data_IF_957549142878
#
_entry.id   IF_957549142878
#
_cell.length_a   1.000
_cell.length_b   1.000
_cell.length_c   1.000
_cell.angle_alpha   90.00
_cell.angle_beta   90.00
_cell.angle_gamma   90.00
#
_symmetry.space_group_name_H-M   'P 1'
#
loop_
_entity.id
_entity.type
_entity.pdbx_description
1 polymer ?
#
# COMPACT_ATOMS: atom_id res chain seq x y z
N UNK A 1 -28.69 5.62 13.00
CA UNK A 1 -27.56 5.48 12.18
C UNK A 1 -26.75 4.28 13.04
N UNK A 2 -26.58 3.28 12.67
CA UNK A 2 -25.59 2.12 13.30
C UNK A 2 -24.50 2.10 13.12
N UNK A 3 -23.68 2.55 14.79
CA UNK A 3 -22.50 2.84 14.61
C UNK A 3 -21.38 1.49 14.25
N UNK A 4 -20.42 2.30 12.94
CA UNK A 4 -19.59 1.57 12.38
C UNK A 4 -18.69 0.65 13.23
N UNK A 5 -18.72 -0.94 13.41
CA UNK A 5 -17.94 -1.97 14.08
C UNK A 5 -16.53 -1.45 14.02
N UNK A 6 -15.59 -1.52 15.05
CA UNK A 6 -14.38 -1.36 15.48
C UNK A 6 -13.90 -2.78 14.51
N UNK A 7 -12.72 -2.78 14.38
CA UNK A 7 -12.03 -3.96 14.01
C UNK A 7 -12.11 -4.84 15.10
N UNK A 8 -11.86 -5.01 16.14
CA UNK A 8 -12.10 -5.97 17.21
C UNK A 8 -13.51 -6.42 17.41
N UNK A 9 -14.58 -5.52 17.08
CA UNK A 9 -15.96 -6.11 16.80
C UNK A 9 -15.87 -6.93 15.44
N UNK A 10 -15.55 -6.29 14.61
CA UNK A 10 -15.47 -7.08 13.54
C UNK A 10 -14.41 -8.92 13.43
N UNK A 11 -13.78 -8.97 14.35
CA UNK A 11 -12.77 -10.10 14.72
C UNK A 11 -14.23 -11.03 15.78
N UNK A 12 -14.58 -10.23 16.57
CA UNK A 12 -15.79 -11.31 17.69
C UNK A 12 -16.92 -11.49 16.90
N UNK A 13 -17.32 -10.69 15.59
CA UNK A 13 -17.97 -10.90 14.81
C UNK A 13 -18.06 -12.30 13.91
N UNK A 14 -17.15 -12.35 13.21
CA UNK A 14 -16.24 -13.83 12.61
C UNK A 14 -15.92 -14.42 13.12
N UNK A 15 -15.34 -14.46 14.49
CA UNK A 15 -15.46 -15.94 15.45
C UNK A 15 -16.73 -16.43 15.64
N UNK A 16 -17.83 -15.67 15.86
CA UNK A 16 -19.03 -15.75 16.49
C UNK A 16 -19.89 -16.71 14.97
N UNK A 17 -19.33 -16.52 14.07
CA UNK A 17 -19.99 -16.63 12.65
C UNK A 17 -19.49 -18.38 12.63
N UNK A 18 -18.48 -18.10 13.06
CA UNK A 18 -17.66 -20.09 12.84
C UNK A 18 -18.40 -20.82 13.86
N UNK A 19 -18.90 -20.39 14.89
CA UNK A 19 -19.73 -20.91 15.96
C UNK A 19 -18.49 -20.70 17.51
N UNK A 20 -17.26 -20.47 17.61
CA UNK A 20 -16.24 -20.50 18.14
C UNK A 20 -16.47 -19.61 19.24
N UNK A 21 -15.88 -20.26 20.49
CA UNK A 21 -15.21 -19.21 21.72
C UNK A 21 -14.36 -18.69 21.81
N UNK A 22 -13.65 -17.88 22.69
CA UNK A 22 -12.40 -17.22 22.68
C UNK A 22 -11.46 -17.91 22.74
N UNK A 23 -11.47 -19.03 23.80
CA UNK A 23 -10.37 -20.03 23.57
C UNK A 23 -9.91 -20.78 22.35
N UNK A 24 -10.97 -21.08 21.71
CA UNK A 24 -10.31 -21.52 19.97
C UNK A 24 -10.51 -20.40 19.04
N UNK A 25 -10.25 -19.42 19.57
CA UNK A 25 -9.88 -18.41 18.07
C UNK A 25 -8.26 -18.20 18.83
N UNK A 26 -7.93 -18.06 20.19
CA UNK A 26 -6.83 -18.12 21.16
C UNK A 26 -5.95 -18.80 20.71
N UNK A 27 -6.61 -20.63 20.65
CA UNK A 27 -5.58 -21.42 20.22
C UNK A 27 -4.89 -21.20 18.75
N UNK A 28 -5.84 -21.35 18.04
CA UNK A 28 -5.48 -20.76 16.28
C UNK A 28 -4.78 -19.67 15.97
N UNK A 29 -4.90 -19.00 16.67
CA UNK A 29 -3.54 -17.61 16.72
C UNK A 29 -2.66 -17.57 17.37
N UNK A 30 -2.05 -18.71 18.09
CA UNK A 30 -1.02 -19.22 18.77
C UNK A 30 -1.01 -17.75 20.06
N UNK A 31 -2.28 -17.37 20.40
CA UNK A 31 -2.12 -16.32 21.66
C UNK A 31 -3.77 -16.58 23.06
N UNK A 32 -3.11 -16.34 23.90
CA UNK A 32 -4.06 -16.45 25.43
C UNK A 32 -5.35 -15.48 24.83
N UNK A 33 -6.06 -16.35 25.68
CA UNK A 33 -7.53 -16.06 25.92
C UNK A 33 -7.52 -14.55 26.20
N UNK A 34 -6.98 -14.17 27.12
CA UNK A 34 -6.85 -12.54 27.31
C UNK A 34 -6.78 -11.42 26.48
N UNK A 35 -5.27 -12.05 25.42
CA UNK A 35 -5.02 -11.12 24.33
C UNK A 35 -6.16 -11.41 23.26
N UNK A 36 -6.86 -12.37 23.26
CA UNK A 36 -7.94 -12.09 21.91
C UNK A 36 -9.58 -11.19 22.63
N UNK A 37 -10.00 -11.79 24.32
CA UNK A 37 -10.73 -10.78 24.84
C UNK A 37 -10.53 -9.32 24.15
N UNK A 38 -9.13 -9.03 25.20
CA UNK A 38 -8.75 -7.74 24.62
C UNK A 38 -8.92 -6.83 23.69
N UNK A 39 -8.58 -7.53 22.58
CA UNK A 39 -8.57 -7.41 20.94
C UNK A 39 -9.96 -7.51 20.32
N UNK A 40 -11.03 -8.01 21.20
CA UNK A 40 -12.05 -8.43 21.10
C UNK A 40 -13.28 -6.95 21.68
N UNK A 41 -12.26 -6.11 22.60
CA UNK A 41 -13.06 -5.49 23.14
C UNK A 41 -12.33 -3.87 22.96
N UNK A 42 -11.40 -3.71 22.20
CA UNK A 42 -10.32 -2.94 21.56
C UNK A 42 -9.74 -2.41 22.85
N UNK A 43 -9.31 -3.16 23.84
CA UNK A 43 -8.81 -2.67 24.80
C UNK A 43 -7.30 -3.06 24.37
N UNK A 44 -6.97 -3.75 23.16
CA UNK A 44 -5.39 -4.13 22.91
C UNK A 44 -5.76 -3.85 20.81
N UNK A 45 -5.50 -2.73 20.70
CA UNK A 45 -5.07 -2.55 19.46
C UNK A 45 -4.67 -3.30 18.36
N UNK A 46 -5.25 -3.69 17.11
CA UNK A 46 -4.38 -4.64 16.32
C UNK A 46 -3.70 -3.14 15.18
N UNK A 47 -2.65 -3.39 15.19
CA UNK A 47 -1.61 -2.04 14.93
C UNK A 47 -0.77 -3.14 14.32
N UNK A 48 -0.95 -3.87 13.40
CA UNK A 48 0.18 -5.26 12.67
C UNK A 48 -0.78 -5.27 11.76
N UNK A 49 -0.64 -5.27 10.47
CA UNK A 49 -0.84 -5.64 9.29
C UNK A 49 -1.11 -7.49 9.03
N UNK A 50 0.14 -8.27 9.63
CA UNK A 50 0.55 -9.31 9.89
C UNK A 50 -0.51 -10.06 11.16
N UNK A 51 -1.02 -9.37 11.76
CA UNK A 51 -1.66 -9.93 13.16
C UNK A 51 -3.25 -9.85 12.44
N UNK A 52 -4.02 -8.72 11.57
CA UNK A 52 -4.74 -8.76 11.09
C UNK A 52 -5.23 -9.61 9.62
N UNK A 53 -4.19 -10.40 8.97
CA UNK A 53 -4.10 -11.03 8.02
C UNK A 53 -4.11 -12.47 8.65
N UNK A 54 -3.53 -12.90 9.51
CA UNK A 54 -3.27 -14.51 10.55
C UNK A 54 -4.45 -14.27 10.72
N UNK A 55 -5.67 -13.52 11.09
CA UNK A 55 -6.88 -13.30 12.01
C UNK A 55 -7.78 -13.23 10.60
N UNK A 56 -7.61 -12.94 10.15
CA UNK A 56 -8.62 -13.30 8.56
C UNK A 56 -8.38 -14.54 8.04
N UNK A 57 -7.16 -15.04 7.78
CA UNK A 57 -7.17 -16.43 7.37
C UNK A 57 -7.62 -17.51 8.36
N UNK A 58 -7.14 -17.10 9.59
CA UNK A 58 -7.93 -18.26 10.59
C UNK A 58 -9.48 -18.25 10.90
N UNK A 59 -10.04 -17.13 10.91
CA UNK A 59 -11.63 -16.82 10.63
C UNK A 59 -12.26 -16.92 9.19
N UNK A 60 -11.33 -17.48 8.44
CA UNK A 60 -11.99 -17.65 6.56
C UNK A 60 -12.86 -16.53 6.05
N UNK A 61 -12.28 -14.74 6.35
CA UNK A 61 -12.54 -13.76 6.15
C UNK A 61 -11.53 -12.93 5.41
N UNK A 62 -11.97 -12.27 4.28
CA UNK A 62 -11.02 -11.50 4.13
C UNK A 62 -10.72 -10.41 5.04
N UNK A 63 -9.60 -9.49 4.60
CA UNK A 63 -8.58 -8.61 5.27
C UNK A 63 -9.55 -7.21 5.26
N UNK A 64 -10.30 -7.05 4.47
CA UNK A 64 -11.12 -5.85 3.92
C UNK A 64 -12.50 -6.02 5.11
N UNK A 65 -12.96 -7.05 5.63
CA UNK A 65 -14.17 -7.33 6.43
C UNK A 65 -13.58 -7.29 8.04
N UNK A 66 -12.32 -7.68 7.99
CA UNK A 66 -11.92 -7.70 9.65
C UNK A 66 -11.24 -5.55 9.56
N UNK A 67 -10.95 -5.31 8.67
CA UNK A 67 -10.40 -3.45 8.68
C UNK A 67 -11.68 -2.65 8.63
N UNK A 68 -12.61 -2.88 7.70
CA UNK A 68 -13.89 -2.55 7.65
C UNK A 68 -13.87 -1.36 6.57
N UNK A 69 -13.03 -1.53 5.57
CA UNK A 69 -12.94 -0.20 4.04
C UNK A 69 -13.98 -0.98 2.92
N UNK A 70 -14.01 -0.60 2.53
CA UNK A 70 -13.74 0.72 2.19
C UNK A 70 -14.77 2.16 3.41
N UNK A 71 -13.30 3.40 3.81
CA UNK A 71 -14.24 4.31 4.70
C UNK A 71 -15.09 5.22 3.76
N UNK A 72 -16.09 5.59 4.04
CA UNK A 72 -17.23 6.55 3.08
C UNK A 72 -17.52 7.39 3.87
N UNK A 73 -17.38 8.50 3.89
CA UNK A 73 -17.28 10.12 4.69
C UNK A 73 -18.83 11.03 4.03
N UNK A 74 -19.24 11.50 4.88
CA UNK A 74 -20.48 12.28 4.11
C UNK A 74 -20.16 13.68 3.78
N UNK A 75 -19.50 14.10 3.20
CA UNK A 75 -18.74 15.04 2.10
C UNK A 75 -18.51 14.52 0.83
N UNK A 76 -18.44 15.44 -0.09
CA UNK A 76 -17.28 14.61 -0.90
C UNK A 76 -15.86 14.94 -1.14
N UNK A 77 -15.76 15.92 -0.34
CA UNK A 77 -14.22 16.58 0.47
C UNK A 77 -13.77 15.11 1.36
N UNK A 78 -13.91 15.10 2.33
CA UNK A 78 -13.91 14.24 3.51
C UNK A 78 -13.77 12.33 2.55
N UNK A 79 -14.24 12.35 1.60
CA UNK A 79 -14.71 11.10 0.91
C UNK A 79 -13.82 10.89 -0.43
N UNK A 80 -12.48 11.46 -0.29
CA UNK A 80 -11.64 11.51 -1.10
C UNK A 80 -11.28 10.30 -1.91
N UNK A 81 -11.42 10.85 -2.93
CA UNK A 81 -11.07 9.52 -4.58
C UNK A 81 -12.17 8.73 -4.46
N UNK A 82 -13.05 8.11 -3.95
CA UNK A 82 -14.22 7.79 -4.00
C UNK A 82 -15.16 8.07 -4.92
N UNK A 83 -15.22 9.20 -5.83
CA UNK A 83 -16.02 9.73 -6.21
C UNK A 83 -15.77 9.37 -7.60
N UNK A 84 -14.32 9.34 -8.01
CA UNK A 84 -13.79 8.58 -8.92
C UNK A 84 -13.70 7.35 -9.58
N UNK A 85 -14.22 6.58 -8.41
CA UNK A 85 -14.27 4.70 -8.62
C UNK A 85 -15.25 4.17 -9.76
N UNK A 86 -16.05 4.64 -9.88
CA UNK A 86 -17.20 4.11 -11.00
C UNK A 86 -16.38 4.25 -12.44
N UNK A 87 -15.44 5.42 -12.41
CA UNK A 87 -15.23 6.12 -13.65
C UNK A 87 -13.58 4.98 -14.28
N UNK A 88 -12.90 4.92 -12.85
CA UNK A 88 -11.58 4.58 -13.06
C UNK A 88 -12.20 2.62 -13.22
N UNK A 89 -12.91 2.10 -12.56
CA UNK A 89 -14.03 0.58 -12.62
C UNK A 89 -13.36 0.42 -13.83
N UNK A 90 -14.87 1.45 -14.66
CA UNK A 90 -14.44 1.42 -16.65
C UNK A 90 -13.96 1.40 -16.84
N UNK A 91 -12.59 2.25 -16.63
CA UNK A 91 -11.73 2.30 -17.86
C UNK A 91 -10.37 0.94 -17.56
N UNK A 92 -10.82 0.49 -16.43
CA UNK A 92 -9.68 -1.00 -15.71
C UNK A 92 -10.83 -1.87 -16.80
N UNK A 93 -11.57 -2.10 -16.84
CA UNK A 93 -12.59 -3.21 -17.55
C UNK A 93 -12.04 -3.15 -18.81
N UNK A 94 -12.36 -1.79 -19.39
CA UNK A 94 -11.89 -1.63 -20.87
C UNK A 94 -10.88 -2.09 -21.13
N UNK A 95 -9.23 -1.84 -20.09
CA UNK A 95 -8.42 -1.90 -20.49
C UNK A 95 -7.91 -3.23 -20.23
N UNK A 96 -8.63 -4.07 -19.52
CA UNK A 96 -8.64 -6.10 -19.32
C UNK A 96 -9.17 -6.94 -20.17
N UNK A 97 -10.80 -6.18 -21.01
CA UNK A 97 -11.20 -6.82 -21.71
C UNK A 97 -10.68 -6.55 -23.41
N UNK A 98 -10.92 -7.97 -24.16
CA UNK A 98 -10.04 -8.29 -25.30
C UNK A 98 -10.94 -7.38 -26.51
N UNK A 99 -10.31 -6.59 -27.22
CA UNK A 99 -11.19 -5.62 -27.95
C UNK A 99 -11.99 -3.96 -27.40
N UNK A 100 -11.46 -4.25 -26.01
CA UNK A 100 -11.49 -3.10 -25.24
C UNK A 100 -11.28 -1.65 -25.71
N UNK A 101 -10.32 -1.59 -26.62
CA UNK A 101 -10.43 -0.20 -27.54
C UNK A 101 -11.46 0.23 -28.45
N UNK A 102 -11.60 -0.77 -28.94
CA UNK A 102 -12.74 -0.64 -30.31
C UNK A 102 -14.35 -0.28 -29.49
N UNK A 103 -14.32 0.16 -28.16
CA UNK A 103 -15.60 0.32 -27.09
C UNK A 103 -15.36 1.72 -26.81
N UNK A 104 -14.05 2.34 -26.82
CA UNK A 104 -13.83 3.61 -26.31
C UNK A 104 -14.25 4.37 -28.18
N UNK A 105 -14.99 5.35 -27.35
CA UNK A 105 -15.22 6.66 -28.61
C UNK A 105 -14.55 7.58 -28.24
N UNK A 106 -13.21 8.01 -29.41
CA UNK A 106 -12.29 9.24 -29.36
C UNK A 106 -12.10 9.81 -31.00
N UNK A 107 -12.02 10.75 -31.00
CA UNK A 107 -12.51 11.74 -32.34
C UNK A 107 -10.88 12.13 -32.78
N UNK A 108 -10.12 12.11 -31.26
CA UNK A 108 -8.43 12.44 -31.21
C UNK A 108 -7.36 11.04 -30.88
N UNK A 109 -6.80 10.33 -31.32
CA UNK A 109 -6.04 9.69 -30.28
C UNK A 109 -4.52 10.14 -30.01
N UNK A 110 -4.57 10.45 -28.65
CA UNK A 110 -3.31 11.46 -28.20
C UNK A 110 -1.90 10.62 -28.31
N UNK A 111 -1.36 11.60 -28.64
CA UNK A 111 0.36 11.07 -29.06
C UNK A 111 0.71 10.47 -27.61
N UNK A 112 2.18 9.97 -28.15
CA UNK A 112 2.87 9.07 -26.80
C UNK A 112 3.66 10.47 -25.59
N UNK A 113 3.96 11.25 -26.12
CA UNK A 113 4.14 12.37 -25.75
C UNK A 113 3.62 13.15 -24.87
N UNK A 114 2.38 13.45 -25.54
CA UNK A 114 1.22 13.76 -24.14
C UNK A 114 0.63 13.25 -23.36
N UNK A 115 0.63 11.70 -23.81
CA UNK A 115 0.26 10.82 -22.57
C UNK A 115 1.45 10.85 -21.70
N UNK A 116 2.80 10.94 -22.45
CA UNK A 116 3.77 10.56 -21.65
C UNK A 116 3.78 11.89 -20.53
N UNK A 117 3.24 13.18 -21.00
CA UNK A 117 3.28 14.28 -20.17
C UNK A 117 2.38 14.35 -19.06
N UNK A 118 1.33 13.51 -19.48
CA UNK A 118 -0.21 13.16 -18.66
C UNK A 118 0.18 12.23 -17.64
N UNK A 119 0.97 10.83 -18.08
CA UNK A 119 1.42 10.16 -16.66
C UNK A 119 1.95 10.54 -15.72
N UNK A 120 3.41 11.41 -16.04
CA UNK A 120 3.90 11.95 -14.96
C UNK A 120 3.10 13.03 -14.12
N UNK A 121 2.52 14.01 -14.75
CA UNK A 121 1.45 14.88 -14.09
C UNK A 121 0.60 14.04 -13.07
N UNK A 122 0.20 13.13 -13.18
CA UNK A 122 -0.69 12.22 -12.38
C UNK A 122 0.19 11.66 -11.05
N UNK A 123 1.31 10.67 -11.61
CA UNK A 123 2.60 10.25 -10.78
C UNK A 123 2.73 11.23 -9.90
N UNK A 124 3.24 12.79 -10.20
CA UNK A 124 3.17 13.62 -8.68
C UNK A 124 1.78 13.84 -8.26
N UNK A 125 0.65 13.72 -8.84
CA UNK A 125 -0.56 13.78 -7.66
C UNK A 125 -0.56 12.76 -6.94
N UNK A 126 -0.30 11.44 -7.39
CA UNK A 126 -0.62 10.20 -6.82
C UNK A 126 0.52 10.64 -5.21
N UNK A 127 2.00 10.64 -5.67
CA UNK A 127 3.65 10.73 -4.73
C UNK A 127 3.18 12.02 -3.88
N UNK A 128 2.41 12.88 -4.43
CA UNK A 128 1.91 14.38 -3.19
C UNK A 128 0.90 13.81 -2.43
N UNK A 129 0.24 12.25 -2.65
CA UNK A 129 -0.95 11.66 -1.72
C UNK A 129 -2.13 12.56 -2.46
N UNK A 130 -2.29 12.94 -2.93
CA UNK A 130 -3.37 14.07 -3.93
C UNK A 130 -4.53 13.19 -4.59
N UNK A 131 -5.47 11.64 -3.81
CA UNK A 131 -5.92 10.82 -4.62
C UNK A 131 -7.76 11.61 -5.33
N UNK A 132 -7.72 12.26 -4.54
CA UNK A 132 -8.82 13.43 -5.15
C UNK A 132 -8.57 13.68 -6.71
N UNK A 133 -7.50 14.74 -6.85
CA UNK A 133 -7.18 15.00 -8.27
C UNK A 133 -6.70 14.09 -8.55
N UNK A 134 -5.60 13.20 -8.84
CA UNK A 134 -5.73 11.76 -9.51
C UNK A 134 -6.78 11.03 -10.05
N UNK A 135 -7.68 11.12 -8.98
CA UNK A 135 -9.12 10.39 -9.11
C UNK A 135 -9.98 10.74 -10.60
N UNK A 136 -9.46 12.44 -10.41
CA UNK A 136 -10.30 13.02 -11.46
C UNK A 136 -9.83 12.86 -13.22
N UNK A 137 -8.01 12.69 -13.53
CA UNK A 137 -7.26 12.18 -14.15
C UNK A 137 -7.05 11.07 -15.08
N UNK A 138 -6.96 9.81 -13.85
CA UNK A 138 -6.52 8.80 -14.27
C UNK A 138 -7.28 7.71 -15.34
N UNK A 139 -8.19 7.69 -14.80
CA UNK A 139 -9.98 7.32 -15.85
C UNK A 139 -9.44 7.51 -17.32
N UNK A 140 -9.35 8.88 -17.66
CA UNK A 140 -9.34 9.20 -19.04
C UNK A 140 -7.82 9.01 -19.59
N UNK A 141 -7.02 9.08 -18.56
CA UNK A 141 -5.26 8.24 -19.19
C UNK A 141 -5.78 7.02 -19.54
N UNK A 142 -6.35 6.06 -18.64
CA UNK A 142 -6.19 4.70 -18.79
C UNK A 142 -6.82 4.54 -20.39
N UNK A 143 -7.99 5.30 -20.31
CA UNK A 143 -8.59 4.66 -21.37
C UNK A 143 -8.04 5.13 -22.71
N UNK A 144 -7.62 6.21 -22.67
CA UNK A 144 -6.84 6.93 -24.14
C UNK A 144 -5.10 5.89 -24.10
N UNK A 145 -4.41 5.46 -22.87
CA UNK A 145 -3.91 4.39 -23.10
C UNK A 145 -4.19 2.85 -24.29
N UNK A 146 -5.13 2.99 -23.36
CA UNK A 146 -6.03 1.56 -24.33
C UNK A 146 -5.98 1.51 -25.98
N UNK A 147 -6.52 2.87 -26.33
CA UNK A 147 -6.45 3.29 -27.87
C UNK A 147 -5.40 3.07 -27.90
N UNK A 148 -3.78 3.81 -27.46
CA UNK A 148 -2.94 4.13 -27.85
C UNK A 148 -2.44 2.39 -27.97
N UNK A 149 -2.52 1.62 -26.80
CA UNK A 149 -1.25 0.41 -27.06
C UNK A 149 -2.28 -0.38 -28.30
N UNK A 150 -3.73 -0.16 -28.53
CA UNK A 150 -4.02 -0.85 -29.59
C UNK A 150 -3.28 -0.23 -30.99
N UNK A 151 -3.23 0.50 -31.26
CA UNK A 151 -2.58 1.43 -32.79
C UNK A 151 -1.33 1.19 -32.57
N UNK A 152 -0.46 1.28 -31.52
CA UNK A 152 0.92 0.94 -31.29
C UNK A 152 1.76 -0.17 -32.02
N UNK A 153 2.34 -0.14 -32.77
CA UNK A 153 3.73 -1.19 -33.39
C UNK A 153 4.93 -1.18 -33.12
N UNK A 154 5.79 -1.96 -33.31
CA UNK A 154 7.34 -1.91 -33.34
C UNK A 154 7.82 -1.53 -31.94
N UNK A 155 8.71 -0.59 -32.22
CA UNK A 155 9.55 0.17 -30.59
C UNK A 155 7.98 0.83 -29.98
N UNK A 156 7.10 1.44 -30.24
CA UNK A 156 6.35 2.18 -29.55
C UNK A 156 5.33 0.93 -28.56
N UNK A 157 5.18 0.19 -29.09
CA UNK A 157 4.35 -0.83 -28.27
C UNK A 157 4.88 -1.23 -26.90
N UNK A 158 6.37 -1.00 -26.60
CA UNK A 158 7.52 -1.02 -25.32
C UNK A 158 6.71 0.65 -24.49
N UNK A 159 7.10 1.06 -25.74
CA UNK A 159 6.99 3.03 -24.82
C UNK A 159 5.12 2.44 -24.29
N UNK A 160 4.34 2.57 -25.21
CA UNK A 160 2.51 3.20 -25.03
C UNK A 160 2.53 1.70 -23.70
N UNK A 161 3.01 0.81 -23.73
CA UNK A 161 2.51 -0.50 -22.46
C UNK A 161 3.20 -0.55 -21.38
N UNK A 162 4.46 0.40 -21.65
CA UNK A 162 5.36 1.11 -20.22
C UNK A 162 4.37 1.81 -19.46
N UNK A 163 3.76 3.21 -20.23
CA UNK A 163 3.03 4.27 -19.71
C UNK A 163 1.79 3.20 -19.24
N UNK A 164 0.89 1.92 -19.96
CA UNK A 164 0.32 1.80 -19.74
C UNK A 164 -0.01 1.11 -18.12
N UNK A 165 1.33 0.39 -17.71
CA UNK A 165 1.66 0.11 -16.36
C UNK A 165 1.94 0.98 -15.82
N UNK A 166 2.77 2.19 -15.43
CA UNK A 166 2.86 3.25 -15.01
C UNK A 166 1.45 4.06 -14.32
N UNK A 167 0.53 4.00 -15.19
CA UNK A 167 -1.04 5.13 -15.33
C UNK A 167 -1.86 3.25 -14.39
N UNK A 168 -1.36 1.77 -14.22
CA UNK A 168 -1.97 1.27 -14.00
C UNK A 168 -1.50 0.73 -11.89
N UNK A 169 -0.34 1.31 -12.09
CA UNK A 169 0.13 1.21 -10.67
C UNK A 169 -0.41 1.90 -10.12
N UNK A 170 -0.98 3.46 -10.56
CA UNK A 170 -1.37 4.16 -9.64
C UNK A 170 -2.65 3.95 -9.76
N UNK A 171 -3.58 3.31 -10.44
CA UNK A 171 -5.12 2.47 -10.28
C UNK A 171 -4.67 1.68 -9.17
N UNK A 172 -3.82 1.02 -9.14
CA UNK A 172 -4.03 -0.23 -8.74
C UNK A 172 -3.41 0.58 -6.61
N UNK A 173 -2.48 1.47 -6.37
CA UNK A 173 -1.96 2.16 -5.23
C UNK A 173 -3.67 2.64 -4.76
N UNK A 174 -4.46 3.41 -5.22
CA UNK A 174 -5.31 4.54 -5.24
C UNK A 174 -6.34 3.50 -4.74
N UNK A 175 -6.58 2.76 -5.56
CA UNK A 175 -8.10 1.35 -5.02
C UNK A 175 -7.66 0.31 -4.24
N UNK A 176 -6.26 -0.15 -3.53
CA UNK A 176 -5.89 -1.12 -2.29
C UNK A 176 -6.15 0.48 -0.99
N UNK A 177 -5.52 1.39 -1.46
CA UNK A 177 -5.97 2.47 -0.55
C UNK A 177 -6.99 2.68 -0.15
N UNK A 178 -7.89 3.11 -1.23
CA UNK A 178 -9.68 3.46 -0.84
C UNK A 178 -10.38 2.11 -0.26
N UNK A 179 -9.52 1.29 -0.53
CA UNK A 179 -10.35 -0.67 -0.30
C UNK A 179 -11.17 -1.17 -0.79
N UNK A 180 -10.74 -0.40 -2.15
CA UNK A 180 -11.37 -1.34 -3.35
C UNK A 180 -10.07 -2.31 -4.36
N UNK A 181 -10.24 -3.48 -3.27
CA UNK A 181 -8.95 -4.29 -3.87
C UNK A 181 -9.31 -5.57 -4.74
N UNK A 182 -10.74 -5.51 -5.53
CA UNK A 182 -10.96 -6.19 -7.01
C UNK A 182 -10.70 -4.94 -7.79
N UNK A 183 -10.05 -3.71 -7.84
CA UNK A 183 -9.70 -2.51 -9.07
C UNK A 183 -8.33 -3.31 -8.73
N UNK A 184 -7.51 -2.87 -7.93
CA UNK A 184 -6.10 -2.80 -7.16
C UNK A 184 -5.92 -4.21 -8.22
N UNK A 185 -6.39 -5.24 -8.04
CA UNK A 185 -6.59 -6.79 -8.52
C UNK A 185 -6.06 -6.66 -10.33
N UNK A 186 -7.34 -6.16 -10.74
CA UNK A 186 -7.96 -5.64 -11.82
C UNK A 186 -6.51 -4.81 -12.77
N UNK A 187 -5.79 -3.86 -12.13
CA UNK A 187 -4.87 -2.93 -12.18
C UNK A 187 -3.73 -3.86 -12.92
N UNK A 188 -3.23 -4.41 -11.87
CA UNK A 188 -2.44 -5.73 -11.76
C UNK A 188 -2.42 -6.63 -12.75
N UNK A 189 -3.21 -7.08 -13.18
CA UNK A 189 -3.81 -7.81 -13.95
C UNK A 189 -3.55 -7.28 -15.63
N UNK A 190 -3.78 -5.42 -15.77
CA UNK A 190 -3.44 -4.97 -16.77
C UNK A 190 -1.72 -4.70 -17.23
N UNK A 191 -1.14 -4.85 -15.67
CA UNK A 191 0.56 -4.24 -15.89
C UNK A 191 1.16 -5.64 -16.44
N UNK A 192 0.63 -7.20 -16.00
CA UNK A 192 0.69 -7.80 -16.53
C UNK A 192 0.81 -8.14 -18.13
N UNK A 193 -0.51 -8.05 -18.71
CA UNK A 193 -0.51 -7.98 -19.91
C UNK A 193 0.57 -6.91 -20.40
N UNK A 194 0.11 -5.74 -19.75
CA UNK A 194 1.55 -4.71 -20.97
C UNK A 194 3.03 -5.48 -20.40
N UNK A 195 3.31 -6.04 -19.36
CA UNK A 195 4.30 -6.71 -19.72
C UNK A 195 5.01 -7.61 -20.48
N UNK A 196 3.96 -8.64 -20.52
CA UNK A 196 3.93 -9.36 -21.97
C UNK A 196 3.71 -9.47 -23.05
N UNK A 197 3.32 -7.95 -23.60
CA UNK A 197 3.05 -7.52 -25.12
C UNK A 197 4.54 -6.89 -25.39
N UNK A 198 5.12 -6.28 -24.34
CA UNK A 198 6.28 -5.35 -24.31
C UNK A 198 7.39 -6.57 -24.42
N UNK A 199 7.15 -7.40 -24.34
CA UNK A 199 8.45 -8.47 -24.12
C UNK A 199 9.57 -8.07 -23.16
N UNK A 200 9.69 -7.17 -22.20
CA UNK A 200 10.69 -6.40 -21.56
C UNK A 200 10.29 -7.12 -20.07
N UNK A 201 11.79 -7.71 -19.64
CA UNK A 201 11.85 -7.98 -18.28
C UNK A 201 11.79 -7.22 -17.37
N UNK A 202 12.34 -5.69 -17.74
CA UNK A 202 11.80 -4.96 -16.76
C UNK A 202 10.41 -4.32 -16.26
N UNK A 203 9.81 -4.67 -17.64
CA UNK A 203 8.09 -3.62 -16.84
C UNK A 203 7.45 -5.44 -16.47
N UNK A 204 8.15 -6.56 -16.75
CA UNK A 204 7.56 -7.68 -16.15
C UNK A 204 7.80 -7.71 -14.72
N UNK A 205 9.06 -7.17 -13.91
CA UNK A 205 9.89 -7.19 -13.02
C UNK A 205 9.01 -6.19 -12.03
N UNK A 206 8.87 -5.17 -12.79
CA UNK A 206 7.75 -4.17 -11.90
C UNK A 206 5.98 -4.70 -12.18
N UNK A 207 6.08 -5.11 -13.16
CA UNK A 207 4.01 -6.02 -12.88
C UNK A 207 4.56 -6.59 -11.98
N UNK A 208 5.14 -7.53 -11.61
CA UNK A 208 5.61 -8.78 -10.44
C UNK A 208 5.34 -7.87 -8.84
N UNK A 209 6.12 -6.46 -8.87
CA UNK A 209 6.47 -6.17 -7.73
C UNK A 209 5.37 -5.89 -7.41
N UNK A 210 4.65 -5.04 -8.31
CA UNK A 210 2.78 -4.63 -7.53
C UNK A 210 2.05 -5.91 -7.39
N UNK A 211 2.21 -7.00 -8.07
CA UNK A 211 1.70 -8.04 -7.84
C UNK A 211 1.53 -8.76 -6.25
N UNK A 212 3.32 -8.75 -6.02
CA UNK A 212 3.42 -8.63 -4.46
C UNK A 212 2.51 -7.86 -3.42
N UNK A 213 3.00 -6.45 -3.76
CA UNK A 213 1.94 -5.33 -3.26
C UNK A 213 0.64 -5.97 -2.92
N UNK A 214 -0.15 -6.23 -3.81
CA UNK A 214 -1.58 -7.08 -3.51
C UNK A 214 -1.87 -8.10 -2.66
N UNK A 215 -1.05 -9.02 -2.90
CA UNK A 215 -0.97 -10.16 -2.29
C UNK A 215 -0.70 -9.68 -0.99
N UNK A 216 0.45 -9.09 -0.44
CA UNK A 216 0.85 -8.27 0.82
C UNK A 216 -0.71 -7.54 1.52
N UNK A 217 -1.28 -6.80 0.62
CA UNK A 217 -2.71 -6.12 1.29
C UNK A 217 -4.08 -7.05 1.61
N UNK A 218 -4.06 -8.47 0.30
CA UNK A 218 -4.89 -9.15 0.73
C UNK A 218 -4.86 -10.42 1.68
N UNK A 219 -2.98 -10.42 2.28
CA UNK A 219 -2.84 -11.28 2.89
C UNK A 219 -2.36 -12.60 2.93
N UNK A 220 -1.84 -12.54 1.37
CA UNK A 220 -1.60 -13.89 0.75
C UNK A 220 0.33 -13.83 0.88
N UNK A 221 0.59 -13.57 1.82
CA UNK A 221 1.81 -14.01 2.21
C UNK A 221 2.48 -14.65 1.45
N UNK A 222 2.54 -16.24 1.59
CA UNK A 222 3.14 -17.10 1.31
C UNK A 222 3.08 -16.92 -0.31
N UNK A 223 1.99 -16.51 -1.11
CA UNK A 223 2.37 -16.08 -2.71
C UNK A 223 2.87 -14.60 -2.69
N UNK A 224 2.93 -13.66 -1.77
CA UNK A 224 3.44 -12.65 -2.13
C UNK A 224 5.04 -13.08 -2.06
N UNK A 225 5.74 -13.80 -1.01
CA UNK A 225 6.85 -14.09 -0.63
C UNK A 225 7.70 -15.13 -1.86
N UNK A 226 6.64 -15.94 -2.08
CA UNK A 226 6.81 -17.07 -3.62
C UNK A 226 7.48 -16.04 -5.19
N UNK A 227 6.58 -15.14 -5.27
CA UNK A 227 6.56 -14.46 -6.44
C UNK A 227 7.87 -13.20 -6.19
N UNK A 228 8.40 -12.66 -4.79
CA UNK A 228 9.01 -12.07 -4.90
C UNK A 228 10.64 -12.45 -5.14
N UNK A 229 10.35 -14.16 -5.02
CA UNK A 229 11.80 -15.05 -4.92
C UNK A 229 11.89 -15.07 -6.34
N UNK A 230 10.80 -15.54 -7.16
CA UNK A 230 10.70 -15.62 -8.63
C UNK A 230 11.45 -14.53 -9.55
N UNK A 231 10.73 -13.41 -9.31
CA UNK A 231 10.99 -12.50 -9.97
C UNK A 231 12.72 -11.85 -9.61
N UNK A 232 12.92 -11.89 -8.21
CA UNK A 232 14.51 -11.48 -8.21
C UNK A 232 15.42 -12.89 -8.87
N UNK A 233 15.15 -14.08 -9.02
CA UNK A 233 15.72 -14.79 -9.86
C UNK A 233 15.57 -14.66 -11.63
N UNK A 234 14.61 -14.14 -11.99
CA UNK A 234 14.49 -13.51 -13.37
C UNK A 234 15.29 -12.30 -13.85
N UNK A 235 15.11 -11.67 -12.73
CA UNK A 235 15.78 -10.11 -12.62
C UNK A 235 17.08 -10.05 -12.93
N UNK A 236 17.99 -11.24 -11.74
CA UNK A 236 19.31 -11.52 -11.52
C UNK A 236 20.28 -11.11 -13.03
N UNK A 237 19.96 -12.09 -13.82
CA UNK A 237 20.74 -12.09 -15.19
C UNK A 237 21.08 -10.42 -15.88
N UNK A 238 19.91 -10.01 -15.38
CA UNK A 238 20.16 -8.43 -15.95
C UNK A 238 20.90 -7.25 -14.81
N UNK A 239 21.13 -7.88 -13.56
CA UNK A 239 22.38 -6.79 -13.16
C UNK A 239 23.78 -6.80 -13.40
N UNK A 240 24.04 -7.49 -14.40
CA UNK A 240 25.10 -7.49 -15.44
C UNK A 240 25.10 -6.05 -15.90
N UNK A 241 24.17 -5.51 -16.88
CA UNK A 241 23.96 -4.51 -17.49
C UNK A 241 24.43 -2.97 -17.22
N UNK A 242 24.65 -3.55 -15.92
CA UNK A 242 24.67 -2.05 -14.70
C UNK A 242 23.59 -1.14 -15.23
N UNK A 243 22.12 -1.49 -15.25
CA UNK A 243 21.41 -0.58 -15.61
C UNK A 243 20.66 -0.44 -14.15
N UNK A 244 20.78 1.20 -14.03
CA UNK A 244 20.20 1.67 -12.87
C UNK A 244 18.61 1.66 -12.51
N UNK A 245 18.01 0.80 -13.46
CA UNK A 245 16.16 1.03 -13.31
C UNK A 245 16.73 -0.33 -13.18
N UNK A 246 17.11 -1.93 -13.42
CA UNK A 246 17.48 -3.09 -13.05
C UNK A 246 17.58 -3.27 -11.46
N UNK A 247 18.46 -2.09 -11.17
CA UNK A 247 19.25 -2.44 -10.05
C UNK A 247 17.77 -1.47 -9.08
N UNK A 248 17.43 -0.82 -8.90
CA UNK A 248 16.17 -0.18 -8.83
C UNK A 248 14.91 -1.33 -8.33
N UNK A 249 14.68 -1.77 -9.60
CA UNK A 249 13.65 -2.71 -9.01
C UNK A 249 13.94 -4.15 -8.79
N UNK A 250 15.56 -4.79 -8.42
CA UNK A 250 16.07 -5.53 -7.66
C UNK A 250 15.72 -4.83 -6.02
N UNK A 251 15.87 -3.72 -5.93
CA UNK A 251 16.21 -3.47 -4.56
C UNK A 251 14.99 -3.18 -4.21
N UNK A 252 13.80 -3.23 -4.65
CA UNK A 252 12.18 -2.60 -4.54
C UNK A 252 12.09 -4.12 -3.96
N UNK A 253 12.07 -4.67 -5.09
CA UNK A 253 11.89 -6.66 -4.87
C UNK A 253 12.36 -6.67 -3.55
N UNK A 254 13.58 -7.26 -3.28
CA UNK A 254 13.93 -7.18 -1.85
C UNK A 254 13.51 -6.53 -0.83
N UNK A 255 12.73 -5.25 -1.03
CA UNK A 255 12.14 -4.84 -0.17
C UNK A 255 10.73 -5.15 0.11
N UNK A 256 10.34 -5.60 -0.88
CA UNK A 256 8.58 -6.48 -0.86
C UNK A 256 9.06 -8.17 0.04
N UNK A 257 9.88 -8.79 -0.39
CA UNK A 257 10.24 -10.16 0.51
C UNK A 257 10.77 -9.61 1.60
N UNK A 258 11.39 -8.67 2.22
CA UNK A 258 10.85 -8.03 3.37
C UNK A 258 10.19 -7.71 4.27
N UNK A 259 9.41 -7.42 3.80
CA UNK A 259 7.74 -7.05 4.22
C UNK A 259 7.10 -8.16 4.57
N UNK A 260 7.20 -9.28 2.85
CA UNK A 260 6.52 -10.39 3.43
C UNK A 260 7.19 -11.41 4.36
N UNK A 261 8.39 -11.78 4.55
CA UNK A 261 8.73 -12.72 5.83
C UNK A 261 8.82 -11.89 7.32
N UNK A 262 8.88 -10.90 6.83
CA UNK A 262 8.72 -10.07 8.06
C UNK A 262 7.06 -9.85 8.95
N UNK A 263 6.12 -10.17 7.78
CA UNK A 263 4.45 -10.67 8.16
C UNK A 263 4.50 -12.56 8.24
N UNK A 264 5.30 -13.45 7.91
CA UNK A 264 5.76 -14.33 8.81
C UNK A 264 6.49 -14.07 9.42
N UNK A 265 6.73 -13.21 10.58
CA UNK A 265 7.65 -13.74 11.47
C UNK A 265 8.61 -14.24 11.14
N UNK A 266 9.40 -14.43 10.28
CA UNK A 266 11.00 -14.88 9.64
C UNK A 266 11.94 -13.57 9.85
N UNK A 267 12.37 -13.15 10.39
CA UNK A 267 12.84 -12.20 11.39
C UNK A 267 14.33 -12.07 10.57
N UNK A 268 15.07 -13.13 10.34
CA UNK A 268 16.34 -13.53 9.81
C UNK A 268 16.34 -13.36 7.92
N UNK A 269 14.79 -13.88 7.52
CA UNK A 269 15.38 -13.65 6.36
C UNK A 269 14.42 -12.04 5.62
N UNK A 270 13.61 -11.76 6.40
CA UNK A 270 13.72 -10.34 6.39
C UNK A 270 14.70 -9.13 6.78
N UNK A 271 15.73 -9.35 7.86
CA UNK A 271 16.71 -8.67 8.14
C UNK A 271 17.58 -8.69 6.45
N UNK A 272 18.38 -10.51 6.20
CA UNK A 272 19.28 -10.56 4.70
C UNK A 272 18.53 -9.62 3.57
N UNK A 273 16.94 -9.72 3.83
CA UNK A 273 16.20 -8.86 2.67
C UNK A 273 16.95 -7.57 2.38
N UNK A 274 16.61 -6.58 3.30
CA UNK A 274 17.15 -5.57 3.80
C UNK A 274 18.15 -4.88 4.07
N UNK A 275 19.10 -6.14 4.13
CA UNK A 275 21.30 -6.09 3.58
C UNK A 275 20.99 -5.45 2.09
N UNK A 276 20.84 -6.76 1.18
CA UNK A 276 20.52 -6.80 0.12
C UNK A 276 19.67 -5.56 -0.54
N UNK A 277 19.04 -5.33 -0.56
CA UNK A 277 18.17 -3.56 -0.37
C UNK A 277 19.28 -2.44 -0.51
N UNK A 278 19.56 -2.66 0.87
CA UNK A 278 21.00 -1.54 1.23
C UNK A 278 21.96 -1.48 0.47
N UNK A 279 22.64 -2.72 -0.26
CA UNK A 279 23.60 -2.53 -1.25
C UNK A 279 22.74 -2.57 -2.45
N UNK A 280 21.79 -2.45 -3.01
CA UNK A 280 21.66 -2.07 -4.25
C UNK A 280 21.27 -0.62 -4.13
N UNK A 281 20.95 -0.28 -3.03
CA UNK A 281 20.47 1.25 -2.91
C UNK A 281 21.48 2.32 -3.01
N UNK A 282 22.73 1.84 -2.74
CA UNK A 282 24.44 2.50 -3.07
C UNK A 282 24.66 2.94 -4.21
N UNK A 283 23.97 1.96 -5.19
CA UNK A 283 24.07 2.21 -7.15
C UNK A 283 23.23 3.05 -7.40
N UNK A 284 21.66 3.70 -6.84
CA UNK A 284 20.52 4.13 -7.17
C UNK A 284 20.78 5.85 -6.93
N UNK A 285 20.47 6.60 -8.13
CA UNK A 285 19.98 7.86 -7.74
C UNK A 285 19.07 8.60 -6.61
N UNK A 286 19.66 9.45 -5.58
CA UNK A 286 18.50 9.42 -4.40
C UNK A 286 17.28 9.93 -4.47
N UNK A 287 16.99 10.76 -5.74
CA UNK A 287 16.06 10.87 -6.63
C UNK A 287 14.86 9.82 -7.12
N UNK A 288 15.70 8.78 -7.72
CA UNK A 288 15.37 7.75 -8.75
C UNK A 288 14.11 7.35 -8.35
N UNK A 289 13.21 7.25 -9.56
CA UNK A 289 12.23 6.76 -9.02
C UNK A 289 11.80 5.68 -10.18
N UNK A 290 11.92 4.93 -10.06
CA UNK A 290 12.08 3.84 -11.42
C UNK A 290 10.52 3.15 -11.09
N UNK A 291 9.65 3.00 -12.53
CA UNK A 291 8.62 2.52 -12.15
C UNK A 291 7.63 3.07 -10.88
N UNK A 292 7.90 3.90 -10.21
CA UNK A 292 7.27 4.86 -9.02
C UNK A 292 7.39 3.71 -7.85
N UNK A 293 8.47 2.92 -7.94
CA UNK A 293 9.38 2.57 -6.67
C UNK A 293 9.38 3.01 -5.31
N UNK A 294 10.25 4.50 -5.96
CA UNK A 294 10.64 5.18 -4.71
C UNK A 294 11.93 4.43 -4.38
N UNK A 295 12.30 3.46 -5.26
CA UNK A 295 13.58 2.95 -4.66
C UNK A 295 14.77 3.85 -4.06
N UNK A 296 15.64 4.04 -3.14
CA UNK A 296 17.11 4.58 -2.70
C UNK A 296 16.65 4.60 -1.63
N UNK A 297 18.48 5.19 -1.20
CA UNK A 297 18.78 4.68 0.42
C UNK A 297 17.98 5.44 1.46
N UNK A 298 17.07 6.04 1.12
CA UNK A 298 16.34 6.49 2.83
C UNK A 298 15.04 6.02 2.31
N UNK A 299 14.44 5.53 1.22
CA UNK A 299 13.11 4.70 1.53
C UNK A 299 13.25 3.25 1.85
N UNK A 300 14.80 2.84 1.84
CA UNK A 300 14.86 1.21 2.05
C UNK A 300 15.07 1.41 4.06
N UNK A 301 15.78 3.23 4.54
CA UNK A 301 15.05 2.94 5.95
C UNK A 301 13.50 2.77 6.34
N UNK A 302 13.14 3.24 5.40
CA UNK A 302 11.68 3.45 6.04
C UNK A 302 11.23 2.28 6.17
N UNK A 303 11.80 1.96 5.04
CA UNK A 303 11.06 0.14 5.35
C UNK A 303 11.72 -1.10 6.01
N UNK A 304 12.94 -0.48 6.56
CA UNK A 304 13.68 -1.43 7.84
C UNK A 304 12.89 -0.46 9.28
N UNK A 305 12.15 0.10 8.95
CA UNK A 305 11.10 0.88 10.50
C UNK A 305 9.67 0.15 10.27
N UNK A 306 9.43 0.11 8.79
CA UNK A 306 8.25 -0.82 8.75
C UNK A 306 8.48 -2.30 9.10
N UNK A 307 9.58 -3.13 8.49
CA UNK A 307 9.68 -4.26 9.00
C UNK A 307 10.07 -4.90 10.73
N UNK A 308 10.63 -3.83 11.01
CA UNK A 308 10.38 -4.08 12.39
C UNK A 308 9.28 -3.88 13.35
N UNK A 309 8.27 -2.92 12.81
CA UNK A 309 6.90 -3.12 13.44
C UNK A 309 6.62 -3.95 12.94
N UNK A 310 6.36 -4.20 12.30
CA UNK A 310 5.69 -6.15 11.72
C UNK A 310 5.69 -6.98 12.77
N UNK A 311 7.30 -7.49 12.21
CA UNK A 311 8.05 -7.98 13.07
C UNK A 311 7.93 -8.02 14.87
N UNK A 312 6.79 -6.88 15.51
CA UNK A 312 6.91 -6.67 16.70
C UNK A 312 7.97 -6.35 17.54
N UNK A 313 8.85 -5.67 16.86
CA UNK A 313 9.90 -4.96 17.86
C UNK A 313 10.32 -3.37 18.34
N UNK A 314 9.69 -2.90 19.05
CA UNK A 314 8.75 -1.45 19.04
C UNK A 314 10.58 -0.91 19.11
N UNK A 315 11.55 -1.17 19.99
CA UNK A 315 12.56 -0.60 20.28
C UNK A 315 13.25 -0.54 19.40
N UNK A 316 13.09 -1.58 17.91
CA UNK A 316 14.15 -1.42 16.89
C UNK A 316 13.00 -0.38 15.55
N UNK A 317 12.09 -0.15 15.86
CA UNK A 317 11.06 0.78 15.14
C UNK A 317 11.56 2.15 15.47
N UNK A 318 11.67 2.72 16.82
CA UNK A 318 12.39 4.00 17.08
C UNK A 318 13.78 3.84 16.88
N UNK A 319 14.30 2.79 16.94
CA UNK A 319 15.80 3.39 16.63
C UNK A 319 16.17 3.22 15.44
N UNK A 320 16.05 2.61 14.39
CA UNK A 320 15.76 2.64 12.60
C UNK A 320 15.42 4.09 12.63
N UNK A 321 13.80 4.73 12.85
CA UNK A 321 13.14 6.10 13.04
C UNK A 321 14.19 7.02 12.80
N UNK A 322 15.15 7.40 13.79
CA UNK A 322 16.17 7.94 14.06
C UNK A 322 16.85 7.84 12.92
N UNK A 323 17.35 6.77 12.18
CA UNK A 323 18.28 7.30 10.98
C UNK A 323 17.92 8.03 10.06
N UNK A 324 16.22 8.04 9.71
CA UNK A 324 15.40 8.01 8.61
C UNK A 324 16.24 9.60 8.40
N UNK A 325 16.56 10.43 7.79
CA UNK A 325 16.71 11.72 7.37
C UNK A 325 15.18 11.80 6.20
N UNK A 326 14.26 12.06 6.84
CA UNK A 326 12.51 12.19 6.39
C UNK A 326 12.61 13.44 5.62
N UNK A 327 13.63 14.39 5.73
CA UNK A 327 13.61 15.66 4.46
C UNK A 327 14.26 15.56 3.22
N UNK A 328 14.48 14.11 3.07
CA UNK A 328 15.14 14.17 1.98
C UNK A 328 14.32 12.95 1.43
N UNK A 329 13.31 12.75 1.50
CA UNK A 329 11.95 11.86 0.74
C UNK A 329 10.92 13.60 -0.07
N UNK A 330 11.10 13.29 -1.12
CA UNK A 330 9.90 13.99 -1.82
C UNK A 330 8.46 13.74 -1.69
N UNK A 331 8.07 12.54 -1.52
CA UNK A 331 6.97 12.32 -1.44
C UNK A 331 6.17 12.68 -0.08
N UNK A 332 5.30 12.78 -0.12
CA UNK A 332 4.66 12.94 0.83
C UNK A 332 3.56 11.91 1.34
N UNK A 333 3.06 10.78 0.30
CA UNK A 333 2.80 9.22 0.86
C UNK A 333 3.53 8.72 1.86
N UNK A 334 5.09 8.37 1.30
CA UNK A 334 5.88 7.92 2.09
C UNK A 334 6.43 9.16 3.19
N UNK A 335 6.74 10.12 3.68
CA UNK A 335 6.52 11.03 4.55
C UNK A 335 5.62 10.35 5.29
N UNK A 336 4.03 10.75 5.11
CA UNK A 336 2.94 9.95 5.77
C UNK A 336 3.16 8.54 6.15
N UNK A 337 3.32 7.73 5.39
CA UNK A 337 3.76 6.61 6.17
C UNK A 337 4.92 6.13 6.90
N UNK A 338 5.73 6.77 7.01
CA UNK A 338 6.92 7.04 8.02
C UNK A 338 6.79 7.12 9.40
N UNK A 339 5.83 8.09 9.46
CA UNK A 339 4.72 8.70 10.44
C UNK A 339 4.19 8.10 11.18
N UNK A 340 3.42 7.42 10.46
CA UNK A 340 2.14 6.42 10.88
C UNK A 340 2.91 5.32 11.44
N UNK A 341 4.14 4.36 10.92
CA UNK A 341 4.55 3.25 11.15
C UNK A 341 5.39 4.37 12.74
N UNK A 342 5.99 5.01 12.71
CA UNK A 342 6.69 5.80 14.18
C UNK A 342 5.73 5.94 15.04
N UNK A 343 4.48 6.55 14.57
CA UNK A 343 3.17 6.51 15.33
C UNK A 343 3.12 4.92 16.32
N UNK A 344 2.57 4.08 15.63
CA UNK A 344 2.61 2.80 15.84
C UNK A 344 3.34 2.28 16.87
N UNK A 345 5.23 2.43 16.60
CA UNK A 345 6.10 1.81 17.66
C UNK A 345 6.10 2.81 18.51
N UNK A 346 5.85 4.04 18.99
CA UNK A 346 5.31 4.91 19.55
C UNK A 346 4.30 4.14 20.96
N UNK A 347 3.46 3.76 20.36
CA UNK A 347 2.41 3.49 20.63
C UNK A 347 2.56 1.90 21.43
N UNK A 348 3.18 1.12 20.72
CA UNK A 348 4.09 0.03 20.96
C UNK A 348 4.54 0.11 22.87
N UNK A 349 5.07 1.61 22.80
CA UNK A 349 6.25 1.79 23.66
C UNK A 349 5.67 2.43 24.67
N UNK A 350 4.27 2.51 24.63
CA UNK A 350 3.98 3.29 26.00
C UNK A 350 4.06 4.62 25.93
N UNK A 351 4.38 5.54 24.65
CA UNK A 351 4.80 6.56 24.89
C UNK A 351 3.27 7.53 24.10
N UNK A 352 2.11 7.36 24.27
CA UNK A 352 0.87 8.24 23.53
C UNK A 352 1.05 9.58 23.55
N UNK A 353 1.77 10.20 24.02
CA UNK A 353 1.85 11.99 23.47
C UNK A 353 3.09 11.78 21.87
N UNK A 354 4.18 10.94 22.40
CA UNK A 354 4.84 11.34 20.79
C UNK A 354 4.49 10.62 19.85
N UNK A 355 3.17 9.47 20.36
CA UNK A 355 2.59 8.56 18.94
C UNK A 355 1.43 9.85 18.34
N UNK A 356 0.85 10.73 19.44
CA UNK A 356 -0.14 11.59 19.20
C UNK A 356 0.68 12.62 17.80
N UNK A 357 1.86 12.88 18.42
CA UNK A 357 2.51 13.92 17.90
C UNK A 357 2.90 13.69 16.58
N UNK A 358 3.79 11.85 16.17
CA UNK A 358 3.91 11.29 14.49
C UNK A 358 2.56 11.61 13.81
N UNK A 359 1.37 10.87 14.44
CA UNK A 359 -0.13 10.71 13.87
C UNK A 359 -0.07 12.48 12.98
N UNK A 360 -0.40 13.13 14.07
CA UNK A 360 -0.75 14.19 13.30
C UNK A 360 0.47 15.12 12.36
N UNK A 361 1.72 14.76 12.42
CA UNK A 361 2.40 15.36 11.51
C UNK A 361 2.30 14.67 10.11
N UNK A 362 1.73 13.26 10.35
CA UNK A 362 1.03 11.68 8.98
C UNK A 362 0.37 13.17 8.43
N UNK A 363 -0.93 12.89 9.18
CA UNK A 363 -1.66 13.79 8.42
C UNK A 363 -1.82 15.40 8.09
N UNK A 364 -0.88 16.02 8.77
CA UNK A 364 -0.75 17.58 7.79
C UNK A 364 0.20 17.18 6.38
N UNK A 365 0.68 15.78 6.53
CA UNK A 365 1.96 15.79 4.94
C UNK A 365 0.32 15.27 4.30
N UNK A 366 -0.45 13.97 4.50
CA UNK A 366 -1.18 13.65 3.52
C UNK A 366 -2.11 13.12 3.97
N UNK A 367 -3.65 13.69 4.36
CA UNK A 367 -4.49 13.70 4.97
C UNK A 367 -5.07 12.59 4.46
N UNK A 368 -5.33 12.68 2.98
CA UNK A 368 -5.98 11.58 2.22
C UNK A 368 -5.15 9.98 2.60
N UNK A 369 -4.02 9.99 2.90
CA UNK A 369 -3.37 9.03 3.19
C UNK A 369 -3.92 8.30 4.88
N UNK A 370 -3.88 9.22 5.38
CA UNK A 370 -4.00 8.76 7.17
C UNK A 370 -5.18 8.19 6.69
N UNK A 371 -6.11 8.88 6.60
CA UNK A 371 -7.44 8.82 7.01
C UNK A 371 -8.44 7.50 6.26
N UNK A 372 -7.60 7.14 5.49
CA UNK A 372 -8.19 5.65 4.38
C UNK A 372 -6.97 4.37 4.67
N UNK A 373 -6.10 4.46 5.57
CA UNK A 373 -5.16 3.82 6.06
C UNK A 373 -6.12 3.04 7.38
N UNK A 374 -6.34 1.73 7.77
CA UNK A 374 -6.20 1.14 8.60
C UNK A 374 -5.58 1.43 9.75
N UNK A 375 -4.09 0.85 9.81
CA UNK A 375 -3.56 0.98 11.00
C UNK A 375 -3.60 2.90 11.59
N UNK A 376 -3.28 3.86 10.55
CA UNK A 376 -3.73 4.74 11.14
C UNK A 376 -4.85 5.27 11.99
N UNK A 377 -6.25 4.71 11.51
CA UNK A 377 -7.77 5.05 12.04
C UNK A 377 -7.43 3.92 13.55
N UNK A 378 -6.67 2.84 13.53
CA UNK A 378 -6.54 2.27 14.59
C UNK A 378 -6.28 3.17 15.82
N UNK A 379 -4.82 3.78 15.14
CA UNK A 379 -4.00 4.41 16.07
C UNK A 379 -5.10 5.61 16.18
N UNK A 380 -5.16 6.31 15.97
CA UNK A 380 -6.60 7.40 16.19
C UNK A 380 -7.29 6.98 17.36
N UNK A 381 -7.94 6.19 17.03
CA UNK A 381 -9.05 5.59 18.09
C UNK A 381 -8.40 4.90 19.44
N UNK A 382 -7.13 4.28 19.63
CA UNK A 382 -6.96 4.38 20.55
C UNK A 382 -6.01 5.23 21.33
N UNK A 383 -5.34 6.66 20.65
CA UNK A 383 -4.91 8.11 21.23
C UNK A 383 -6.48 8.61 21.48
N UNK A 384 -7.61 8.78 20.99
CA UNK A 384 -8.71 9.35 21.42
C UNK A 384 -9.31 9.16 22.62
N UNK A 385 -8.63 7.60 22.76
CA UNK A 385 -9.85 6.82 23.85
C UNK A 385 -8.43 7.16 25.29
N UNK A 386 -7.35 7.21 25.00
CA UNK A 386 -6.56 7.81 26.10
C UNK A 386 -6.21 9.36 26.59
N UNK A 387 -7.57 9.43 27.37
CA UNK A 387 -7.51 10.76 27.69
C UNK A 387 -5.89 12.00 28.25
N UNK A 388 -5.07 11.44 28.56
CA UNK A 388 -3.94 11.63 29.07
C UNK A 388 -2.93 12.58 28.25
N UNK A 389 -3.00 13.20 27.09
CA UNK A 389 -1.96 13.44 26.39
C UNK A 389 -2.12 14.70 26.17
N UNK A 390 -1.14 15.86 25.57
CA UNK A 390 -1.21 16.97 25.22
C UNK A 390 -1.78 17.09 23.65
N UNK A 391 -2.08 16.59 23.13
CA UNK A 391 -2.94 16.37 22.07
C UNK A 391 -4.19 16.23 22.14
N UNK A 392 -4.72 15.66 22.77
CA UNK A 392 -6.15 15.24 22.88
C UNK A 392 -7.15 15.82 22.22
N UNK A 393 -7.32 17.37 21.90
CA UNK A 393 -7.79 18.17 21.74
C UNK A 393 -7.70 18.57 19.92
N UNK A 394 -6.55 17.93 19.41
CA UNK A 394 -6.27 17.79 18.10
C UNK A 394 -6.57 16.39 17.16
N UNK A 395 -6.32 15.33 18.20
CA UNK A 395 -6.62 13.89 18.39
C UNK A 395 -8.02 13.40 17.69
N UNK A 396 -8.86 14.71 18.93
CA UNK A 396 -10.82 14.26 18.51
C UNK A 396 -11.03 15.15 17.46
N UNK A 397 -10.36 16.06 16.94
CA UNK A 397 -10.73 16.66 15.93
C UNK A 397 -10.54 15.72 14.59
N UNK A 398 -9.35 14.90 14.73
CA UNK A 398 -8.77 14.26 13.75
C UNK A 398 -10.00 12.81 13.34
N UNK A 399 -10.39 12.27 14.85
CA UNK A 399 -10.87 11.18 14.92
C UNK A 399 -12.46 11.44 14.93
N UNK A 400 -13.07 12.68 14.71
CA UNK A 400 -14.19 13.41 14.17
C UNK A 400 -14.24 13.13 12.86
N UNK A 401 -13.09 13.56 11.98
CA UNK A 401 -13.15 13.61 10.33
C UNK A 401 -12.94 12.33 9.92
N UNK A 402 -12.69 11.22 10.56
CA UNK A 402 -12.71 9.56 10.10
C UNK A 402 -13.95 9.16 10.66
N UNK A 403 -14.59 10.05 11.48
CA UNK A 403 -16.04 9.10 11.77
C UNK A 403 -16.18 8.04 12.64
N UNK A 404 -14.26 8.06 13.34
CA UNK A 404 -15.03 7.15 14.93
C UNK A 404 -15.51 7.67 16.23
N UNK A 405 -16.30 7.18 16.42
CA UNK A 405 -16.97 7.33 17.57
C UNK A 405 -16.56 6.89 19.15
#
# INVERSE_FOLDING_TARGET
MMAELTTGQRVARARRRLGWDQAQLAAAVDRSVSWVSKVETGRLPLDRMSVVGQLAEVLGVEVIELTGQPYRHETAELDSGHASIPGLRLALQQATMPGGAAMITTTDIPSLADLTTRVEAAEKLRQDAKFTALGDVLPQILRDLVVLCDVSDGEDVVRAEGLMLRASHMARVSSNLLGHHDLGWSAVQRELVAAERAESPVLQAAARWDLCGVWLHEGALGAARDMARKALDDLEPHLATNDQTVRALWGAMHLRAAVAWSRLWERSEAESHLAEARQAAAGVPQHGNAFQTQFNAVNTEIHSVEVSLELGHPRDVLSRAELVNIARIASGERQSHFWVCTAAGQMMNRKPALAADAILKADAIAPQHVRNRPLARNLVDDLRSSDKHSHSASIRRLATSMKLS
#
